data_IF_833867176797
#
_entry.id   IF_833867176797
#
_cell.length_a   1.000
_cell.length_b   1.000
_cell.length_c   1.000
_cell.angle_alpha   90.00
_cell.angle_beta   90.00
_cell.angle_gamma   90.00
#
_symmetry.space_group_name_H-M   'P 1'
#
loop_
_entity.id
_entity.type
_entity.pdbx_description
1 polymer ?
#
# COMPACT_ATOMS: atom_id res chain seq x y z
N UNK A 1 89.52 -31.34 7.37
CA UNK A 1 89.63 -30.12 7.04
C UNK A 1 88.36 -29.95 6.40
N UNK A 2 86.98 -29.54 6.42
CA UNK A 2 87.17 -27.76 6.55
C UNK A 2 87.24 -27.25 5.39
N UNK A 3 85.93 -26.69 4.61
CA UNK A 3 84.51 -26.37 4.89
C UNK A 3 83.89 -25.56 4.14
N UNK A 4 82.54 -25.67 4.04
CA UNK A 4 81.86 -24.09 3.60
C UNK A 4 82.31 -24.23 2.19
N UNK A 5 81.09 -23.79 1.22
CA UNK A 5 79.64 -22.95 1.70
C UNK A 5 78.95 -22.28 0.08
N UNK A 6 78.10 -22.23 0.57
CA UNK A 6 76.89 -21.04 -0.61
C UNK A 6 77.04 -20.88 -1.89
N UNK A 7 75.96 -20.77 -2.61
CA UNK A 7 75.08 -19.94 -3.84
C UNK A 7 76.37 -19.75 -4.87
N UNK A 8 75.96 -20.59 -6.05
CA UNK A 8 75.75 -19.60 -7.36
C UNK A 8 74.44 -20.21 -8.21
N UNK A 9 73.95 -18.78 -8.46
CA UNK A 9 73.14 -18.88 -9.57
C UNK A 9 73.51 -18.74 -10.84
N UNK A 10 73.11 -19.12 -11.93
CA UNK A 10 72.61 -18.75 -12.99
C UNK A 10 72.61 -19.31 -14.27
N UNK A 11 71.69 -18.95 -15.34
CA UNK A 11 70.69 -18.32 -15.92
C UNK A 11 69.53 -19.01 -16.71
N UNK A 12 68.64 -18.25 -17.23
CA UNK A 12 68.04 -18.66 -18.62
C UNK A 12 68.05 -18.78 -19.53
N UNK A 13 67.60 -19.77 -20.06
CA UNK A 13 66.53 -19.70 -21.66
C UNK A 13 65.93 -20.58 -22.24
N UNK A 14 64.94 -21.32 -23.04
CA UNK A 14 63.85 -20.40 -23.66
C UNK A 14 62.83 -21.34 -23.61
N UNK A 15 61.79 -21.08 -25.08
CA UNK A 15 60.99 -19.32 -24.95
C UNK A 15 59.58 -19.21 -24.96
N UNK A 16 59.18 -18.21 -25.33
CA UNK A 16 57.59 -17.66 -26.23
C UNK A 16 56.58 -18.64 -25.43
N UNK A 17 55.62 -17.54 -24.68
CA UNK A 17 54.01 -18.50 -24.52
C UNK A 17 53.12 -17.16 -23.58
N UNK A 18 52.91 -15.87 -25.15
CA UNK A 18 52.30 -14.79 -24.06
C UNK A 18 51.08 -15.21 -23.81
N UNK A 19 50.73 -15.03 -22.25
CA UNK A 19 49.33 -15.03 -21.61
C UNK A 19 49.16 -14.12 -21.89
N UNK A 20 48.06 -13.10 -22.11
CA UNK A 20 47.74 -11.57 -21.83
C UNK A 20 47.15 -11.62 -20.45
N UNK A 21 48.15 -10.37 -19.95
CA UNK A 21 48.05 -10.25 -18.26
C UNK A 21 46.26 -10.17 -17.95
N UNK A 22 45.82 -10.97 -17.62
CA UNK A 22 44.42 -10.71 -17.01
C UNK A 22 44.62 -9.64 -16.04
N UNK A 23 44.33 -8.57 -16.02
CA UNK A 23 44.13 -7.28 -14.91
C UNK A 23 43.08 -7.81 -13.88
N UNK A 24 44.09 -7.90 -12.80
CA UNK A 24 43.33 -8.41 -11.48
C UNK A 24 42.06 -7.18 -11.09
N UNK A 25 42.38 -5.83 -11.85
CA UNK A 25 41.51 -5.15 -11.16
C UNK A 25 39.96 -5.45 -11.57
N UNK A 26 39.63 -6.70 -12.65
CA UNK A 26 38.59 -7.17 -13.07
C UNK A 26 37.18 -7.27 -12.03
N UNK A 27 37.95 -7.59 -10.68
CA UNK A 27 37.17 -8.08 -9.07
C UNK A 27 36.67 -6.94 -8.98
N UNK A 28 36.40 -5.66 -8.81
CA UNK A 28 35.95 -4.87 -7.94
C UNK A 28 34.55 -4.11 -8.66
N UNK A 29 33.85 -5.27 -9.96
CA UNK A 29 32.48 -4.42 -10.16
C UNK A 29 31.59 -5.25 -10.28
N UNK A 30 31.52 -6.57 -9.84
CA UNK A 30 30.52 -7.37 -9.25
C UNK A 30 29.48 -6.62 -8.82
N UNK A 31 28.66 -5.44 -9.71
CA UNK A 31 27.43 -4.81 -8.79
C UNK A 31 26.57 -6.21 -8.30
N UNK A 32 26.72 -6.43 -6.89
CA UNK A 32 25.38 -7.26 -6.64
C UNK A 32 24.29 -7.25 -7.13
N UNK A 33 23.35 -7.76 -7.44
CA UNK A 33 22.37 -7.42 -8.25
C UNK A 33 21.44 -7.04 -6.92
N UNK A 34 20.88 -5.50 -6.69
CA UNK A 34 20.13 -5.01 -5.47
C UNK A 34 18.85 -5.81 -5.99
N UNK A 35 18.49 -7.37 -4.83
CA UNK A 35 17.33 -7.75 -4.65
C UNK A 35 16.79 -6.43 -4.22
N UNK A 36 15.59 -6.16 -4.98
CA UNK A 36 14.95 -5.00 -4.14
C UNK A 36 14.50 -5.51 -2.73
N UNK A 37 14.46 -4.49 -1.76
CA UNK A 37 14.20 -4.69 -0.50
C UNK A 37 12.44 -4.76 -0.25
N UNK A 38 11.82 -6.11 -0.23
CA UNK A 38 10.50 -5.79 -0.10
C UNK A 38 9.75 -5.54 1.74
N UNK A 39 10.45 -4.67 2.25
CA UNK A 39 10.45 -4.73 3.48
C UNK A 39 10.49 -3.32 3.86
N UNK A 40 10.37 -2.77 5.29
CA UNK A 40 10.46 -1.44 5.49
C UNK A 40 12.00 -1.36 6.14
N UNK A 41 12.42 -0.05 5.87
CA UNK A 41 13.59 0.25 5.77
C UNK A 41 14.01 0.34 7.16
N UNK A 42 12.93 1.04 8.03
CA UNK A 42 13.61 1.11 9.10
C UNK A 42 12.58 0.77 10.01
N UNK A 43 13.25 0.37 11.12
CA UNK A 43 12.66 -0.19 12.58
C UNK A 43 11.19 0.77 12.61
N UNK A 44 11.57 2.14 13.41
CA UNK A 44 10.69 2.83 13.32
C UNK A 44 9.72 3.44 12.21
N UNK A 45 9.76 3.59 11.13
CA UNK A 45 8.94 2.57 9.75
C UNK A 45 8.14 2.12 9.87
N UNK A 46 8.53 0.65 10.42
CA UNK A 46 7.81 -0.45 10.26
C UNK A 46 6.51 -0.01 11.70
N UNK A 47 7.06 0.25 13.08
CA UNK A 47 6.47 0.20 14.02
C UNK A 47 5.44 1.56 13.52
N UNK A 48 5.75 3.03 13.02
CA UNK A 48 4.96 3.80 12.53
C UNK A 48 4.06 3.57 11.67
N UNK A 49 4.36 2.58 10.74
CA UNK A 49 3.42 1.79 9.95
C UNK A 49 2.27 0.98 10.04
N UNK A 50 2.54 0.30 11.84
CA UNK A 50 1.61 -0.54 12.76
C UNK A 50 0.47 0.52 13.03
N UNK A 51 1.31 1.59 14.22
CA UNK A 51 0.47 2.49 14.55
C UNK A 51 -0.57 3.42 14.09
N UNK A 52 -0.08 3.52 12.64
CA UNK A 52 -1.15 3.81 11.60
C UNK A 52 -2.80 3.69 11.50
N UNK A 53 -2.42 1.97 12.17
CA UNK A 53 -3.62 1.47 11.75
C UNK A 53 -4.59 1.29 13.18
N UNK A 54 -3.97 1.84 14.13
CA UNK A 54 -4.84 2.56 15.26
C UNK A 54 -5.68 3.54 15.64
N UNK A 55 -6.81 3.48 15.74
CA UNK A 55 -7.90 5.16 16.33
C UNK A 55 -7.53 5.93 16.72
N UNK A 56 -7.27 6.96 16.12
CA UNK A 56 -6.50 8.06 16.79
C UNK A 56 -5.10 7.92 16.64
N UNK A 57 -4.21 7.45 16.85
CA UNK A 57 -2.74 7.19 16.69
C UNK A 57 -2.35 7.33 15.60
N UNK A 58 -2.94 6.97 14.47
CA UNK A 58 -2.90 7.56 12.76
C UNK A 58 -2.10 8.79 12.47
N UNK A 59 -2.53 9.68 13.32
CA UNK A 59 -2.30 10.95 13.28
C UNK A 59 -0.59 11.27 13.59
N UNK A 60 -0.30 10.14 14.19
CA UNK A 60 0.87 10.61 14.97
C UNK A 60 1.90 9.85 13.92
N UNK A 61 2.22 9.13 13.16
CA UNK A 61 3.11 8.77 12.18
C UNK A 61 2.80 9.87 10.85
N UNK A 62 1.24 10.27 10.20
CA UNK A 62 0.76 11.61 9.40
C UNK A 62 1.66 12.54 9.77
N UNK A 63 1.81 12.86 10.69
CA UNK A 63 2.30 14.28 11.39
C UNK A 63 3.60 14.79 11.59
N UNK A 64 4.50 13.55 12.80
CA UNK A 64 5.30 13.23 12.57
C UNK A 64 6.64 12.55 11.95
N UNK A 65 6.40 12.05 11.04
CA UNK A 65 7.24 11.15 10.21
C UNK A 65 6.79 11.92 8.42
N UNK A 66 7.18 13.23 8.53
CA UNK A 66 7.47 13.71 7.14
C UNK A 66 8.19 12.83 5.86
N UNK A 67 9.22 12.77 6.33
CA UNK A 67 10.50 11.99 5.41
C UNK A 67 10.02 11.16 5.17
N UNK A 68 9.47 9.74 5.98
CA UNK A 68 9.42 8.58 5.69
C UNK A 68 8.02 8.06 4.87
N UNK A 69 7.98 7.64 3.40
CA UNK A 69 7.22 7.32 2.43
C UNK A 69 6.55 6.42 2.81
N UNK A 70 6.47 5.27 3.51
CA UNK A 70 6.32 3.69 3.67
C UNK A 70 5.50 4.54 4.98
N UNK A 71 5.87 5.12 5.83
CA UNK A 71 4.50 5.41 6.94
C UNK A 71 3.97 6.62 6.91
N UNK A 72 4.03 7.03 6.11
CA UNK A 72 2.95 8.58 5.66
C UNK A 72 2.24 7.71 4.58
N UNK A 73 2.69 6.69 4.20
CA UNK A 73 1.48 5.55 3.47
C UNK A 73 0.48 5.17 4.21
N UNK A 74 1.06 4.49 5.14
CA UNK A 74 0.35 3.78 5.81
C UNK A 74 -0.50 4.87 6.70
N UNK A 75 -0.12 5.91 7.00
CA UNK A 75 -0.81 6.66 7.64
C UNK A 75 -2.01 7.69 7.48
N UNK A 76 -1.93 7.73 6.14
CA UNK A 76 -3.05 7.82 5.42
C UNK A 76 -3.96 6.89 4.91
N UNK A 77 -3.71 6.19 4.90
CA UNK A 77 -4.42 4.58 4.72
C UNK A 77 -5.33 4.45 6.38
N UNK A 78 -4.56 4.64 7.14
CA UNK A 78 -5.15 4.53 8.71
C UNK A 78 -6.12 5.66 8.78
N UNK A 79 -5.99 7.09 8.69
CA UNK A 79 -6.85 8.39 8.73
C UNK A 79 -8.23 7.81 8.05
N UNK A 80 -8.13 7.22 6.46
CA UNK A 80 -9.55 6.90 5.89
C UNK A 80 -10.36 5.73 6.93
N UNK A 81 -9.78 4.69 7.45
CA UNK A 81 -10.43 3.69 7.73
C UNK A 81 -10.75 4.33 8.92
N UNK A 82 -9.78 5.57 10.05
CA UNK A 82 -10.74 6.35 11.39
C UNK A 82 -11.74 6.46 10.38
N UNK A 83 -11.71 7.26 9.57
CA UNK A 83 -13.37 8.00 9.28
C UNK A 83 -14.49 6.93 9.15
N UNK A 84 -14.18 5.95 8.29
CA UNK A 84 -14.95 5.12 8.45
C UNK A 84 -15.54 3.86 9.77
N UNK A 85 -14.68 3.98 10.18
CA UNK A 85 -15.20 3.83 12.12
C UNK A 85 -15.76 4.82 12.58
N UNK A 86 -15.29 6.30 12.25
CA UNK A 86 -16.25 7.13 13.09
C UNK A 86 -17.60 7.53 12.52
N UNK A 87 -17.95 7.22 10.96
CA UNK A 87 -18.98 7.12 10.59
C UNK A 87 -19.70 5.86 11.24
N UNK A 88 -19.20 4.98 11.22
CA UNK A 88 -20.26 3.67 11.74
C UNK A 88 -20.44 3.85 13.28
N UNK A 89 -19.48 4.42 14.27
CA UNK A 89 -19.71 4.70 15.26
C UNK A 89 -20.97 5.97 15.78
N UNK A 90 -21.55 6.89 14.45
CA UNK A 90 -22.17 7.29 14.51
C UNK A 90 -23.64 7.07 14.33
N UNK A 91 -23.52 5.80 13.58
CA UNK A 91 -24.51 5.05 13.13
C UNK A 91 -24.92 3.83 14.32
N UNK A 92 -24.29 4.10 15.35
CA UNK A 92 -24.54 3.45 16.96
C UNK A 92 -24.74 3.74 17.82
N UNK A 93 -24.88 5.09 17.83
CA UNK A 93 -26.02 6.22 18.61
C UNK A 93 -26.89 6.17 18.36
N UNK A 94 -27.91 5.62 19.39
CA UNK A 94 -29.30 5.46 19.67
C UNK A 94 -29.93 6.67 19.05
N UNK A 95 -30.69 6.95 18.46
CA UNK A 95 -31.91 7.81 17.64
C UNK A 95 -31.22 8.57 16.62
N UNK A 96 -29.59 8.05 16.08
CA UNK A 96 -28.78 8.79 14.96
C UNK A 96 -29.50 7.61 13.96
N UNK A 97 -29.20 6.22 14.26
CA UNK A 97 -29.62 5.48 13.13
C UNK A 97 -31.05 5.11 12.85
N UNK A 98 -31.74 5.59 14.16
CA UNK A 98 -33.20 5.36 14.35
C UNK A 98 -34.41 6.32 13.41
N UNK A 99 -33.66 7.67 13.70
CA UNK A 99 -33.52 8.38 12.59
C UNK A 99 -33.60 8.89 11.14
N UNK A 100 -32.15 8.41 11.20
CA UNK A 100 -31.64 7.82 9.36
C UNK A 100 -32.83 6.86 8.77
N UNK A 101 -32.87 5.65 9.21
CA UNK A 101 -33.72 4.64 8.88
C UNK A 101 -35.28 4.84 9.12
N UNK A 102 -35.72 5.95 9.87
CA UNK A 102 -37.22 6.24 9.84
C UNK A 102 -37.41 7.25 8.23
N UNK A 103 -36.13 8.21 8.26
CA UNK A 103 -36.48 9.25 7.27
C UNK A 103 -36.27 8.15 5.93
N UNK A 104 -35.37 7.38 5.78
CA UNK A 104 -35.53 5.99 4.92
C UNK A 104 -36.87 6.00 4.23
N UNK A 105 -37.26 5.20 5.10
CA UNK A 105 -38.82 4.45 5.26
C UNK A 105 -39.57 5.45 4.67
N UNK A 106 -39.50 6.25 5.31
CA UNK A 106 -41.11 7.23 4.67
C UNK A 106 -41.09 7.73 3.28
N UNK A 107 -39.67 8.09 3.19
CA UNK A 107 -39.11 8.53 1.57
C UNK A 107 -39.64 7.36 0.85
N UNK A 108 -39.27 6.36 1.46
CA UNK A 108 -39.95 4.79 0.50
C UNK A 108 -40.91 4.16 0.35
N UNK A 109 -41.62 4.66 1.46
CA UNK A 109 -43.05 4.54 1.75
C UNK A 109 -43.92 5.53 0.54
N UNK A 110 -43.49 6.85 0.52
CA UNK A 110 -43.89 7.74 -0.24
C UNK A 110 -43.67 7.55 -1.70
N UNK A 111 -42.74 7.21 -2.03
CA UNK A 111 -42.60 6.70 -3.94
C UNK A 111 -43.01 5.50 -4.00
N UNK A 112 -43.34 4.53 -2.78
CA UNK A 112 -44.54 3.53 -3.13
C UNK A 112 -45.48 3.82 -3.71
N UNK A 113 -46.20 5.00 -2.55
CA UNK A 113 -48.11 5.49 -3.20
C UNK A 113 -47.63 6.13 -4.70
N UNK A 114 -46.79 6.73 -4.43
CA UNK A 114 -46.68 7.63 -5.54
C UNK A 114 -46.52 6.08 -7.13
N UNK A 115 -45.84 5.40 -6.71
CA UNK A 115 -45.76 4.14 -7.80
C UNK A 115 -47.07 3.70 -8.03
N UNK A 116 -47.90 3.18 -6.99
CA UNK A 116 -49.16 2.67 -7.11
C UNK A 116 -50.17 4.11 -7.65
N UNK A 117 -50.25 4.77 -7.20
CA UNK A 117 -51.08 5.58 -7.59
C UNK A 117 -51.31 6.14 -9.46
N UNK A 118 -50.21 5.89 -9.78
CA UNK A 118 -50.05 5.86 -10.79
C UNK A 118 -50.15 4.42 -12.00
N UNK A 119 -49.49 3.35 -11.19
CA UNK A 119 -49.93 2.20 -11.99
C UNK A 119 -51.57 2.28 -11.77
N UNK A 120 -52.33 2.71 -10.72
CA UNK A 120 -53.71 2.57 -11.20
C UNK A 120 -54.77 3.23 -11.70
N UNK A 121 -53.73 4.06 -12.99
CA UNK A 121 -53.91 5.01 -13.81
C UNK A 121 -53.52 4.59 -15.19
N UNK A 122 -52.97 3.01 -15.14
CA UNK A 122 -52.34 2.57 -16.30
C UNK A 122 -51.18 3.42 -17.00
N UNK A 123 -50.21 4.42 -15.98
CA UNK A 123 -49.26 5.06 -16.66
C UNK A 123 -47.89 4.49 -16.09
N UNK A 124 -46.94 4.18 -16.89
CA UNK A 124 -45.43 3.95 -16.59
C UNK A 124 -44.60 5.71 -16.27
N UNK A 125 -45.16 5.53 -14.87
CA UNK A 125 -44.41 6.62 -14.21
C UNK A 125 -42.93 6.49 -13.78
N UNK A 126 -42.24 6.85 -14.07
CA UNK A 126 -40.58 6.34 -13.67
C UNK A 126 -40.44 7.20 -12.45
N UNK A 127 -40.62 6.86 -11.53
CA UNK A 127 -40.14 7.13 -9.91
C UNK A 127 -38.75 7.94 -9.66
N UNK A 128 -38.72 8.95 -9.37
CA UNK A 128 -37.09 9.31 -9.28
C UNK A 128 -36.27 8.84 -8.43
N UNK A 129 -35.09 8.92 -8.61
CA UNK A 129 -33.99 8.14 -8.23
C UNK A 129 -33.74 6.45 -8.51
N UNK A 130 -34.96 6.01 -8.22
CA UNK A 130 -35.31 4.72 -8.29
C UNK A 130 -35.42 3.74 -9.33
N UNK A 131 -35.90 5.13 -10.97
CA UNK A 131 -36.31 4.45 -12.05
C UNK A 131 -35.13 4.36 -12.74
N UNK A 132 -34.12 5.56 -12.65
CA UNK A 132 -33.04 6.01 -13.28
C UNK A 132 -31.73 4.53 -12.79
N UNK A 133 -32.17 4.33 -11.31
CA UNK A 133 -31.04 3.07 -10.94
C UNK A 133 -31.68 1.72 -11.60
N UNK A 134 -33.35 1.33 -11.49
CA UNK A 134 -33.55 0.24 -12.20
C UNK A 134 -32.98 -0.27 -13.37
N UNK A 135 -33.21 1.15 -14.45
CA UNK A 135 -32.49 0.86 -15.78
C UNK A 135 -31.31 0.88 -16.21
N UNK A 136 -30.51 0.99 -15.01
CA UNK A 136 -29.15 1.03 -15.08
C UNK A 136 -29.05 -0.64 -15.19
N UNK A 137 -29.33 -0.74 -13.47
CA UNK A 137 -29.09 -2.49 -13.31
C UNK A 137 -29.77 -3.04 -13.80
N UNK A 138 -30.76 -2.99 -15.63
CA UNK A 138 -31.51 -4.18 -16.12
C UNK A 138 -31.71 -5.75 -15.19
N UNK A 139 -32.45 -4.95 -14.12
CA UNK A 139 -33.33 -6.04 -13.63
C UNK A 139 -34.65 -6.17 -14.34
#
# INVERSE_FOLDING_TARGET
MMADSFFKNEPSETPSGSIPNLDENAAESIEKPEAAQQGFQTEEGRLAAILSYIPLLCFIPLLNMKDNKEARFHARQGVILFLIELVAVLFLIDGISDFVFKGILIVAVALSVVGIYFALQGKSYKLPIIGDLADKTKL
#
